data_IF_718849454060
#
_entry.id   IF_718849454060
#
_cell.length_a   1.000
_cell.length_b   1.000
_cell.length_c   1.000
_cell.angle_alpha   90.00
_cell.angle_beta   90.00
_cell.angle_gamma   90.00
#
_symmetry.space_group_name_H-M   'P 1'
#
loop_
_entity.id
_entity.type
_entity.pdbx_description
1 polymer ?
#
# COMPACT_ATOMS: atom_id res chain seq x y z
N UNK A 1 -27.61 13.37 -18.59
CA UNK A 1 -27.96 12.08 -18.23
C UNK A 1 -26.11 12.25 -17.36
N UNK A 2 -26.43 11.11 -16.36
CA UNK A 2 -25.03 10.59 -15.73
C UNK A 2 -24.21 9.18 -16.24
N UNK A 3 -24.00 8.99 -17.73
CA UNK A 3 -23.34 8.30 -18.23
C UNK A 3 -22.22 8.48 -18.54
N UNK A 4 -21.52 7.54 -18.23
CA UNK A 4 -19.87 7.78 -18.57
C UNK A 4 -19.66 8.05 -20.26
N UNK A 5 -20.19 7.93 -21.24
CA UNK A 5 -20.39 8.21 -22.23
C UNK A 5 -20.55 9.72 -22.23
N UNK A 6 -21.28 10.23 -21.57
CA UNK A 6 -21.55 12.00 -21.20
C UNK A 6 -20.47 12.88 -20.69
N UNK A 7 -20.09 11.64 -19.37
CA UNK A 7 -19.30 12.62 -18.18
C UNK A 7 -17.73 12.61 -19.61
N UNK A 8 -17.29 11.34 -20.27
CA UNK A 8 -16.09 11.46 -20.86
C UNK A 8 -16.10 12.41 -22.28
N UNK A 9 -17.41 13.06 -22.66
CA UNK A 9 -17.56 14.24 -23.55
C UNK A 9 -17.35 15.54 -23.03
N UNK A 10 -17.98 15.76 -21.96
CA UNK A 10 -17.74 16.67 -20.89
C UNK A 10 -16.26 16.93 -20.45
N UNK A 11 -15.45 16.10 -20.16
CA UNK A 11 -14.08 16.13 -20.12
C UNK A 11 -13.73 16.47 -21.46
N UNK A 12 -13.66 15.62 -22.24
CA UNK A 12 -13.02 16.75 -23.15
C UNK A 12 -13.12 17.74 -23.73
N UNK A 13 -14.45 18.73 -23.40
CA UNK A 13 -14.51 19.93 -23.85
C UNK A 13 -14.22 20.84 -22.51
N UNK A 14 -14.14 20.59 -21.15
CA UNK A 14 -14.14 21.55 -20.33
C UNK A 14 -12.85 21.14 -19.10
N UNK A 15 -12.45 20.46 -19.88
CA UNK A 15 -11.23 19.57 -18.78
C UNK A 15 -10.00 20.35 -19.06
N UNK A 16 -9.46 21.02 -18.23
CA UNK A 16 -8.06 21.67 -18.26
C UNK A 16 -6.68 21.00 -18.19
N UNK A 17 -6.94 19.87 -17.82
CA UNK A 17 -5.46 18.32 -17.36
C UNK A 17 -5.61 17.93 -18.73
N UNK A 18 -4.49 18.53 -19.50
CA UNK A 18 -3.70 18.63 -20.38
C UNK A 18 -3.33 16.67 -20.86
N UNK A 19 -2.86 16.25 -19.85
CA UNK A 19 -2.71 14.78 -19.97
C UNK A 19 -4.01 14.07 -20.43
N UNK A 20 -4.62 13.82 -19.63
CA UNK A 20 -5.78 12.98 -19.85
C UNK A 20 -7.28 13.05 -20.78
N UNK A 21 -7.46 14.68 -20.75
CA UNK A 21 -8.52 15.43 -21.44
C UNK A 21 -8.52 14.57 -22.70
N UNK A 22 -7.44 14.66 -23.70
CA UNK A 22 -8.03 13.87 -24.66
C UNK A 22 -8.38 12.49 -25.00
N UNK A 23 -8.22 12.01 -23.95
CA UNK A 23 -8.80 10.91 -23.06
C UNK A 23 -10.54 10.66 -22.70
N UNK A 24 -10.81 11.67 -22.68
CA UNK A 24 -12.25 12.05 -21.84
C UNK A 24 -11.75 11.72 -20.26
N UNK A 25 -10.72 12.42 -19.88
CA UNK A 25 -10.39 12.16 -18.47
C UNK A 25 -9.78 10.87 -17.70
N UNK A 26 -9.64 9.81 -19.04
CA UNK A 26 -9.19 8.38 -18.29
C UNK A 26 -7.85 8.43 -17.30
N UNK A 27 -8.06 8.05 -16.28
CA UNK A 27 -6.81 7.69 -15.82
C UNK A 27 -6.68 6.07 -15.80
N UNK A 28 -5.28 5.91 -15.32
CA UNK A 28 -4.77 3.88 -15.67
C UNK A 28 -5.59 3.89 -13.87
N UNK A 29 -5.61 2.38 -13.46
CA UNK A 29 -5.92 1.89 -12.98
C UNK A 29 -5.20 1.91 -11.35
N UNK A 30 -5.69 2.67 -10.23
CA UNK A 30 -4.37 2.84 -9.13
C UNK A 30 -5.21 2.04 -8.12
N UNK A 31 -4.04 2.43 -6.96
CA UNK A 31 -4.55 1.58 -5.70
C UNK A 31 -4.53 2.36 -5.10
N UNK A 32 -4.61 2.10 -3.47
CA UNK A 32 -4.42 2.96 -2.23
C UNK A 32 -2.57 3.30 -1.82
N UNK A 33 -1.67 2.56 -2.41
CA UNK A 33 -0.16 2.38 -1.94
C UNK A 33 0.14 4.00 -3.32
N UNK A 34 -0.32 4.01 -4.18
CA UNK A 34 -0.09 5.42 -5.25
C UNK A 34 -0.03 5.97 -5.01
N UNK A 35 1.70 6.72 -5.01
CA UNK A 35 1.75 7.81 -4.44
C UNK A 35 2.09 9.38 -5.39
N UNK A 36 1.44 8.91 -6.81
CA UNK A 36 1.23 9.86 -7.74
C UNK A 36 0.12 10.86 -7.58
N UNK A 37 -0.58 10.01 -6.96
CA UNK A 37 -2.27 10.70 -6.80
C UNK A 37 -2.02 11.62 -5.40
N UNK A 38 -3.18 12.81 -5.35
CA UNK A 38 -3.65 13.19 -4.32
C UNK A 38 -4.50 12.61 -3.73
N UNK A 39 -4.37 12.57 -2.04
CA UNK A 39 -4.91 11.64 -0.53
C UNK A 39 -6.16 11.98 -0.75
N UNK A 40 -6.70 13.38 -1.22
CA UNK A 40 -8.08 13.65 -0.87
C UNK A 40 -8.76 12.85 -2.55
N UNK A 41 -8.04 13.00 -3.84
CA UNK A 41 -9.13 12.90 -4.54
C UNK A 41 -9.05 10.91 -4.68
N UNK A 42 -8.27 10.39 -3.94
CA UNK A 42 -7.95 8.85 -3.88
C UNK A 42 -9.12 8.75 -2.76
N UNK A 43 -9.47 9.19 -2.30
CA UNK A 43 -9.82 9.17 -0.72
C UNK A 43 -11.76 9.01 -1.61
N UNK A 44 -11.60 10.28 -1.98
CA UNK A 44 -13.59 10.63 -2.77
C UNK A 44 -13.70 9.42 -4.01
N UNK A 45 -12.37 9.19 -4.86
CA UNK A 45 -12.75 7.80 -6.42
C UNK A 45 -13.12 6.67 -5.10
N UNK A 46 -12.11 6.28 -4.28
CA UNK A 46 -12.27 4.99 -3.68
C UNK A 46 -13.74 5.18 -2.74
N UNK A 47 -14.31 6.25 -2.56
CA UNK A 47 -16.12 6.49 -1.77
C UNK A 47 -16.91 6.20 -3.04
N UNK A 48 -16.75 6.19 -3.92
CA UNK A 48 -17.53 5.74 -5.29
C UNK A 48 -17.51 4.50 -5.65
N UNK A 49 -19.29 4.61 -6.03
CA UNK A 49 -19.42 3.14 -6.13
C UNK A 49 -19.41 3.22 -7.86
N UNK A 50 -19.21 1.93 -8.16
CA UNK A 50 -18.93 1.86 -9.67
C UNK A 50 -20.29 2.24 -10.39
N UNK A 51 -19.90 3.27 -11.55
CA UNK A 51 -21.09 3.97 -12.03
C UNK A 51 -21.64 5.45 -11.65
N UNK A 52 -20.73 5.71 -10.57
CA UNK A 52 -21.72 6.91 -10.12
C UNK A 52 -20.20 7.95 -10.20
N UNK A 53 -20.48 9.07 -9.75
CA UNK A 53 -19.51 10.29 -9.80
C UNK A 53 -19.73 11.13 -8.60
N UNK A 54 -19.16 12.43 -8.46
CA UNK A 54 -19.49 13.25 -7.33
C UNK A 54 -19.91 14.20 -7.73
N UNK A 55 -20.84 14.33 -7.04
CA UNK A 55 -21.69 15.30 -6.68
C UNK A 55 -21.42 16.93 -6.64
N UNK A 56 -20.53 16.62 -5.74
CA UNK A 56 -19.82 18.09 -5.67
C UNK A 56 -18.47 17.96 -5.76
N UNK A 57 -17.85 18.88 -6.83
CA UNK A 57 -16.31 19.04 -7.09
C UNK A 57 -15.24 18.75 -5.99
N UNK A 58 -14.34 17.67 -5.98
CA UNK A 58 -13.07 17.42 -4.88
C UNK A 58 -12.24 17.93 -5.38
N UNK A 59 -11.72 19.27 -3.93
CA UNK A 59 -10.95 20.58 -4.21
C UNK A 59 -9.49 19.38 -3.75
N UNK A 60 -8.42 19.40 -4.41
CA UNK A 60 -6.85 19.18 -3.81
C UNK A 60 -6.32 20.29 -4.86
N UNK A 61 -4.70 20.08 -4.20
CA UNK A 61 -3.82 20.81 -4.24
C UNK A 61 -3.57 21.62 -5.54
N UNK A 62 -3.98 20.71 -6.90
CA UNK A 62 -4.16 20.65 -8.49
C UNK A 62 -5.27 21.24 -8.85
N UNK A 63 -6.71 21.80 -7.87
CA UNK A 63 -7.57 22.27 -8.22
C UNK A 63 -8.59 21.68 -8.17
N UNK A 64 -9.74 21.70 -8.50
CA UNK A 64 -11.15 20.74 -8.50
C UNK A 64 -11.48 19.92 -9.43
N UNK A 65 -11.89 18.82 -8.83
CA UNK A 65 -11.88 17.88 -9.42
C UNK A 65 -13.23 16.83 -9.42
N UNK A 66 -13.96 16.72 -10.83
CA UNK A 66 -14.96 15.87 -11.34
C UNK A 66 -14.91 14.20 -11.29
N UNK A 67 -14.69 13.28 -10.41
CA UNK A 67 -14.57 12.34 -10.76
C UNK A 67 -15.53 11.17 -10.84
N UNK A 68 -15.25 9.96 -11.97
CA UNK A 68 -16.45 9.06 -12.14
C UNK A 68 -16.03 8.01 -11.86
N UNK A 69 -16.43 7.17 -11.07
CA UNK A 69 -15.46 5.59 -11.22
C UNK A 69 -16.27 4.70 -11.98
N UNK A 70 -14.93 4.78 -13.08
CA UNK A 70 -15.34 3.73 -13.89
C UNK A 70 -15.05 2.24 -13.51
N UNK A 71 -14.86 1.65 -12.77
CA UNK A 71 -14.34 0.38 -12.32
C UNK A 71 -14.17 0.33 -10.56
N UNK A 72 -14.68 -0.06 -9.47
CA UNK A 72 -14.22 0.09 -8.22
C UNK A 72 -14.97 -1.37 -7.66
N UNK A 73 -13.50 -2.16 -7.86
CA UNK A 73 -14.28 -3.58 -7.45
C UNK A 73 -14.55 -3.60 -5.49
N UNK A 74 -14.03 -2.38 -4.79
CA UNK A 74 -14.02 -2.18 -3.60
C UNK A 74 -12.73 -3.12 -3.15
N UNK A 75 -12.78 -3.11 -1.73
CA UNK A 75 -11.75 -3.98 -1.16
C UNK A 75 -12.24 -5.66 -1.58
N UNK A 76 -11.50 -6.08 -1.88
CA UNK A 76 -11.66 -7.41 -2.13
C UNK A 76 -12.02 -8.42 -0.75
N UNK A 77 -12.19 -9.95 -0.78
CA UNK A 77 -12.42 -10.18 0.75
C UNK A 77 -10.77 -10.48 0.93
N UNK A 78 -10.62 -10.85 2.32
CA UNK A 78 -9.44 -10.90 2.54
C UNK A 78 -8.91 -12.05 2.05
N UNK A 79 -9.83 -13.38 2.03
CA UNK A 79 -8.96 -14.55 1.60
C UNK A 79 -8.76 -14.88 0.43
N UNK A 80 -9.25 -13.66 -0.72
CA UNK A 80 -8.65 -14.25 -1.52
C UNK A 80 -7.00 -13.72 -1.73
N UNK A 81 -6.22 -12.54 -0.99
CA UNK A 81 -5.40 -12.03 -1.12
C UNK A 81 -4.33 -12.69 -0.15
N UNK A 82 -4.70 -14.24 0.56
CA UNK A 82 -4.24 -14.26 2.19
C UNK A 82 -2.87 -14.77 1.82
N UNK A 83 -2.56 -15.46 0.39
CA UNK A 83 -0.82 -15.78 -0.13
C UNK A 83 0.08 -14.26 -0.18
N UNK A 84 -0.93 -13.34 -0.81
CA UNK A 84 -0.04 -11.52 -0.89
C UNK A 84 0.15 -11.26 0.32
N UNK A 85 -1.11 -11.43 1.07
CA UNK A 85 -0.89 -10.37 2.43
C UNK A 85 0.23 -10.86 3.39
N UNK A 86 0.18 -12.10 3.41
CA UNK A 86 1.07 -13.26 4.04
C UNK A 86 2.62 -12.83 3.58
N UNK A 87 2.80 -12.68 2.03
CA UNK A 87 4.19 -11.96 1.55
C UNK A 87 4.19 -10.91 2.23
N UNK A 88 3.35 -9.78 2.27
CA UNK A 88 3.77 -8.34 2.47
C UNK A 88 4.24 -8.41 3.86
N UNK A 89 3.31 -9.22 4.81
CA UNK A 89 3.54 -8.97 6.45
C UNK A 89 5.35 -9.68 6.44
N UNK A 90 5.36 -10.97 5.85
CA UNK A 90 7.05 -11.20 5.88
C UNK A 90 8.13 -10.57 5.37
N UNK A 91 7.58 -10.37 4.35
CA UNK A 91 8.69 -8.98 4.23
C UNK A 91 9.07 -7.88 4.64
N UNK A 92 8.04 -7.42 5.06
CA UNK A 92 7.75 -5.97 6.17
C UNK A 92 8.23 -6.29 7.75
N UNK A 93 8.18 -7.70 8.42
CA UNK A 93 9.08 -8.16 9.09
C UNK A 93 10.56 -8.47 9.33
N UNK A 94 10.83 -9.08 7.76
CA UNK A 94 12.08 -9.10 7.73
C UNK A 94 13.01 -7.91 7.80
N UNK A 95 12.36 -6.77 6.90
CA UNK A 95 12.94 -6.00 7.29
C UNK A 95 13.44 -4.78 8.16
N UNK A 96 12.30 -5.35 9.49
CA UNK A 96 12.80 -4.72 10.91
C UNK A 96 13.86 -5.34 11.37
N UNK A 97 14.91 -5.27 11.84
CA UNK A 97 16.19 -5.17 12.65
C UNK A 97 15.69 -6.14 13.88
N UNK A 98 14.76 -5.44 14.43
CA UNK A 98 14.37 -6.02 16.24
C UNK A 98 13.57 -7.38 15.78
N UNK A 99 12.83 -7.10 14.93
CA UNK A 99 11.71 -8.72 14.80
C UNK A 99 12.62 -9.86 14.16
N UNK A 100 13.49 -9.47 13.26
CA UNK A 100 14.59 -10.45 12.56
C UNK A 100 14.98 -10.72 14.27
N UNK A 101 16.29 -10.35 15.01
CA UNK A 101 16.47 -10.20 15.94
C UNK A 101 16.19 -10.79 17.31
N UNK A 102 14.26 -10.77 17.09
CA UNK A 102 13.35 -11.69 17.97
C UNK A 102 13.34 -13.31 17.94
N UNK A 103 12.96 -12.94 16.35
CA UNK A 103 12.83 -14.54 15.92
C UNK A 103 14.06 -15.71 15.75
N UNK A 104 15.49 -14.87 15.53
CA UNK A 104 16.63 -15.32 15.69
C UNK A 104 17.18 -15.75 17.17
N UNK A 105 16.85 -15.05 18.02
CA UNK A 105 16.62 -15.17 19.39
C UNK A 105 16.06 -16.70 19.88
N UNK A 106 14.75 -16.45 19.50
CA UNK A 106 13.93 -17.75 20.12
C UNK A 106 14.30 -18.67 19.75
N UNK A 107 14.56 -18.83 17.81
CA UNK A 107 15.03 -20.35 17.58
C UNK A 107 16.40 -20.58 17.98
N UNK A 108 17.41 -19.94 18.19
CA UNK A 108 18.29 -19.92 19.21
C UNK A 108 18.15 -20.64 20.29
N UNK A 109 17.77 -20.27 21.13
CA UNK A 109 16.93 -20.57 22.66
C UNK A 109 16.69 -21.81 22.46
N UNK A 110 15.43 -22.06 21.76
CA UNK A 110 14.61 -23.20 21.20
C UNK A 110 15.66 -24.44 20.94
N UNK A 111 16.56 -24.14 19.72
CA UNK A 111 17.50 -25.44 19.28
C UNK A 111 18.42 -25.70 20.36
N UNK A 112 18.67 -24.89 21.40
CA UNK A 112 19.93 -25.55 22.46
C UNK A 112 20.67 -25.17 22.00
N UNK A 113 21.22 -24.33 20.60
CA UNK A 113 22.37 -23.93 19.85
C UNK A 113 23.08 -23.44 20.82
N UNK A 114 24.92 -23.92 21.04
CA UNK A 114 25.57 -23.46 21.55
C UNK A 114 26.93 -23.21 20.32
N UNK A 115 27.19 -22.33 20.39
CA UNK A 115 28.54 -21.88 19.22
C UNK A 115 29.72 -22.00 20.14
N UNK A 116 30.59 -22.63 19.74
CA UNK A 116 32.39 -23.12 20.41
C UNK A 116 33.18 -22.14 19.61
N UNK A 117 33.21 -21.59 18.75
CA UNK A 117 33.84 -20.74 17.99
C UNK A 117 33.71 -18.79 18.63
N UNK A 118 34.48 -18.66 19.21
CA UNK A 118 34.97 -17.11 20.20
C UNK A 118 34.21 -16.32 18.83
N UNK A 119 34.81 -16.16 17.40
CA UNK A 119 34.26 -15.05 16.65
C UNK A 119 32.84 -15.11 16.57
N UNK A 120 32.62 -16.07 16.16
CA UNK A 120 30.74 -16.79 15.94
C UNK A 120 29.69 -16.31 17.22
N UNK A 121 30.69 -16.27 18.46
CA UNK A 121 29.50 -15.75 19.04
C UNK A 121 29.58 -14.71 19.34
N UNK A 122 30.95 -13.53 19.22
CA UNK A 122 30.78 -12.24 18.96
C UNK A 122 29.50 -11.42 17.80
N UNK A 123 29.42 -12.69 16.26
CA UNK A 123 28.41 -11.73 15.74
C UNK A 123 26.86 -12.25 16.41
N UNK A 124 26.75 -13.43 17.17
CA UNK A 124 25.46 -13.71 17.89
C UNK A 124 25.24 -13.05 19.11
N UNK A 125 26.09 -12.46 19.97
CA UNK A 125 25.49 -11.80 21.04
C UNK A 125 25.12 -10.52 20.58
N UNK A 126 25.53 -10.08 19.23
CA UNK A 126 24.41 -8.32 18.77
C UNK A 126 22.88 -9.19 18.57
N UNK A 127 22.62 -10.45 18.60
CA UNK A 127 21.18 -10.94 17.99
C UNK A 127 20.90 -11.50 19.44
N UNK A 128 21.49 -12.26 20.42
CA UNK A 128 20.95 -12.73 21.53
C UNK A 128 20.95 -11.59 22.87
N UNK A 129 21.37 -10.58 22.83
CA UNK A 129 21.50 -9.73 23.65
C UNK A 129 22.55 -10.25 24.73
N UNK A 130 23.31 -8.96 25.26
CA UNK A 130 24.53 -9.86 25.96
C UNK A 130 23.26 -10.22 27.41
N UNK A 131 23.33 -11.24 27.46
CA UNK A 131 23.55 -12.20 28.94
C UNK A 131 24.81 -11.85 29.34
N UNK A 132 25.12 -11.51 30.20
CA UNK A 132 25.87 -11.85 31.11
C UNK A 132 25.73 -13.00 32.15
N UNK A 133 26.70 -13.52 31.57
CA UNK A 133 26.67 -14.73 32.35
C UNK A 133 27.52 -14.92 33.57
N UNK A 134 27.31 -14.35 34.62
CA UNK A 134 28.14 -14.40 36.01
C UNK A 134 27.79 -15.53 36.40
N UNK A 135 28.60 -16.34 35.90
CA UNK A 135 29.32 -17.39 37.17
C UNK A 135 30.25 -18.70 36.17
#
# INVERSE_FOLDING_TARGET
>A
DGSYANFKKLAKKYSTDSSTKNDGGKLAAFDNTDTSLDSTFKKAAFGLKQGSFTTEPVKTEYGYHVIYSIKNPGKGKMSDHTSELKSQIIDSKMSDSTTLQTVVSKVLKKGNVSIKDKDLQNILSSYLGSSSSSK
#
